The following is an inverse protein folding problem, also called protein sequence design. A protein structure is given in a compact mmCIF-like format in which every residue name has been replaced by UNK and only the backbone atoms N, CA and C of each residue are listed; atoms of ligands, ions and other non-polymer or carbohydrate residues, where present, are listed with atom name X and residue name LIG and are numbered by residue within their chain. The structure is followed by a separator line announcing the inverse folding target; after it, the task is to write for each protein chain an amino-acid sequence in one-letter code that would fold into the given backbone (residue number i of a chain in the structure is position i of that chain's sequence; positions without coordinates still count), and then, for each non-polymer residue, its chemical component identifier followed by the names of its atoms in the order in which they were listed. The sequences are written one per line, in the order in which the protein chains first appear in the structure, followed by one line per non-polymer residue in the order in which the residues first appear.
data_IF_049857080215
#
_entry.id   IF_049857080215
#
_cell.length_a   1.000
_cell.length_b   1.000
_cell.length_c   1.000
_cell.angle_alpha   90.00
_cell.angle_beta   90.00
_cell.angle_gamma   90.00
#
_symmetry.space_group_name_H-M   'P 1'
#
loop_
_entity.id
_entity.type
_entity.pdbx_description
1 polymer ?
#
# COMPACT_ATOMS: atom_id res chain seq x y z
N UNK A 1 2.63 -10.18 -15.71
CA UNK A 1 3.92 -11.35 -14.74
C UNK A 1 2.92 -11.71 -13.63
N UNK A 2 2.77 -12.71 -12.50
CA UNK A 2 2.42 -13.06 -11.33
C UNK A 2 2.80 -12.73 -10.59
N UNK A 3 2.62 -11.92 -9.17
CA UNK A 3 4.32 -11.89 -8.39
C UNK A 3 5.26 -12.89 -7.84
N UNK A 4 4.38 -13.97 -7.85
CA UNK A 4 5.05 -15.13 -7.26
C UNK A 4 6.31 -15.66 -8.32
N UNK A 5 6.01 -15.32 -9.49
CA UNK A 5 6.89 -15.42 -10.43
C UNK A 5 8.69 -14.70 -10.43
N UNK A 6 8.21 -13.55 -9.46
CA UNK A 6 9.57 -13.14 -9.37
C UNK A 6 10.24 -13.65 -8.12
N UNK A 7 9.46 -14.18 -7.69
CA UNK A 7 9.82 -14.95 -6.25
C UNK A 7 11.67 -15.07 -6.04
N UNK A 8 11.96 -16.04 -6.80
CA UNK A 8 13.58 -15.90 -7.30
C UNK A 8 14.22 -14.89 -6.96
N UNK A 9 14.22 -13.80 -7.74
CA UNK A 9 14.67 -12.65 -7.64
C UNK A 9 14.42 -11.71 -6.48
N UNK A 10 13.44 -11.37 -6.29
CA UNK A 10 13.28 -10.85 -4.93
C UNK A 10 14.39 -11.19 -4.12
N UNK A 11 13.97 -12.60 -3.24
CA UNK A 11 15.48 -13.36 -2.58
C UNK A 11 16.79 -13.65 -3.07
N UNK A 12 16.80 -12.81 -3.60
CA UNK A 12 18.13 -12.57 -4.41
C UNK A 12 18.99 -11.52 -4.20
N UNK A 13 17.97 -10.46 -4.11
CA UNK A 13 18.18 -9.06 -3.44
C UNK A 13 17.47 -8.44 -2.76
N UNK A 14 17.74 -9.01 -1.51
CA UNK A 14 17.89 -8.52 0.08
C UNK A 14 18.22 -7.09 0.13
N UNK A 15 18.74 -6.94 0.12
CA UNK A 15 19.69 -5.61 0.00
C UNK A 15 19.37 -4.30 -0.89
N UNK A 16 18.55 -4.68 -2.02
CA UNK A 16 17.42 -3.96 -2.75
C UNK A 16 16.09 -3.37 -2.12
N UNK A 17 15.81 -2.61 -2.02
CA UNK A 17 14.33 -2.49 -1.74
C UNK A 17 13.30 -2.21 -2.94
N UNK A 18 12.49 -3.06 -2.88
CA UNK A 18 11.60 -3.56 -4.53
C UNK A 18 10.13 -3.07 -4.25
N UNK A 19 10.03 -2.29 -5.16
CA UNK A 19 8.40 -1.68 -4.92
C UNK A 19 7.36 -2.46 -5.93
N UNK A 20 6.75 -3.62 -5.66
CA UNK A 20 5.56 -3.88 -6.50
C UNK A 20 4.68 -2.95 -6.63
N UNK A 21 4.40 -3.05 -7.89
CA UNK A 21 3.62 -1.39 -8.45
C UNK A 21 2.18 -2.09 -8.50
N UNK A 22 1.07 -1.29 -8.23
CA UNK A 22 -0.22 -1.69 -9.03
C UNK A 22 -0.99 -2.30 -8.14
N UNK A 23 -0.50 -2.91 -6.71
CA UNK A 23 -0.69 -3.61 -5.83
C UNK A 23 -0.69 -4.95 -6.10
N UNK A 24 0.21 -4.99 -7.18
CA UNK A 24 0.36 -6.84 -7.35
C UNK A 24 -1.14 -6.75 -8.49
N UNK A 25 -1.65 -5.84 -8.89
CA UNK A 25 -3.45 -6.38 -8.97
C UNK A 25 -3.56 -7.51 -10.44
N UNK A 26 -4.11 -8.73 -11.01
CA UNK A 26 -5.10 -8.90 -9.58
C UNK A 26 -4.70 -9.92 -8.72
N UNK A 27 -3.79 -9.94 -8.06
CA UNK A 27 -3.09 -10.95 -7.35
C UNK A 27 -2.68 -10.26 -6.09
N UNK A 28 -3.33 -9.25 -5.83
CA UNK A 28 -3.00 -8.48 -4.55
C UNK A 28 -3.11 -8.80 -3.70
N UNK A 29 -3.18 -9.54 -3.36
CA UNK A 29 -2.57 -11.12 -1.75
C UNK A 29 -2.19 -11.72 -1.84
N UNK A 30 -1.26 -12.70 -3.30
CA UNK A 30 0.15 -12.82 -3.34
C UNK A 30 1.42 -11.93 -3.46
N UNK A 31 0.99 -10.42 -3.70
CA UNK A 31 2.22 -9.41 -3.45
C UNK A 31 1.74 -9.50 -2.12
N UNK A 32 0.97 -9.31 -1.51
CA UNK A 32 0.86 -8.70 -0.17
C UNK A 32 1.85 -9.59 0.86
N UNK A 33 1.32 -11.02 0.66
CA UNK A 33 2.52 -12.34 1.25
C UNK A 33 4.12 -12.41 0.88
N UNK A 34 3.92 -12.15 -0.10
CA UNK A 34 5.44 -11.85 -0.94
C UNK A 34 6.37 -10.68 0.24
N UNK A 35 5.11 -9.44 0.45
CA UNK A 35 5.96 -8.22 1.20
C UNK A 35 5.64 -8.67 2.77
N UNK A 36 4.79 -9.62 3.55
CA UNK A 36 4.92 -10.04 4.45
C UNK A 36 5.89 -10.57 4.82
N UNK A 37 6.32 -11.65 3.90
CA UNK A 37 7.73 -12.46 4.37
C UNK A 37 8.84 -11.70 4.43
N UNK A 38 9.39 -10.74 2.87
CA UNK A 38 11.03 -10.56 2.47
C UNK A 38 10.84 -8.90 2.73
N UNK A 39 12.01 -8.67 3.71
CA UNK A 39 11.92 -7.36 4.51
C UNK A 39 12.50 -6.11 3.30
N UNK A 40 12.69 -7.11 2.06
CA UNK A 40 13.00 -5.70 0.87
C UNK A 40 11.85 -5.45 0.00
N UNK A 41 10.66 -6.06 0.04
CA UNK A 41 9.88 -5.90 -0.82
C UNK A 41 8.49 -5.13 -0.08
N UNK A 42 7.91 -4.12 -1.02
CA UNK A 42 7.56 -3.08 -0.90
C UNK A 42 5.85 -3.40 -1.78
N UNK A 43 4.72 -2.35 -0.90
CA UNK A 43 3.65 -2.75 -1.79
C UNK A 43 3.29 -1.22 -2.42
N UNK A 44 2.73 -0.90 -3.53
CA UNK A 44 1.96 0.63 -4.02
C UNK A 44 1.35 0.16 -3.93
N UNK A 45 -0.05 1.28 -3.79
CA UNK A 45 -1.67 1.34 -3.80
C UNK A 45 -1.97 1.72 -4.94
N UNK A 46 -1.06 2.31 -6.01
CA UNK A 46 -1.53 2.93 -6.71
C UNK A 46 -2.59 2.51 -7.33
N UNK A 47 -3.40 1.63 -8.58
CA UNK A 47 -4.14 1.42 -9.01
C UNK A 47 -5.23 1.42 -8.69
N UNK A 48 -5.22 0.91 -7.32
CA UNK A 48 -6.74 0.50 -6.66
C UNK A 48 -7.27 1.88 -5.86
N UNK A 49 -6.86 2.95 -6.48
CA UNK A 49 -7.46 4.37 -6.29
C UNK A 49 -7.21 5.39 -7.70
N UNK A 50 -7.98 5.39 -8.68
CA UNK A 50 -9.20 5.28 -8.94
C UNK A 50 -9.72 4.21 -9.26
N UNK A 51 -8.85 3.30 -9.59
CA UNK A 51 -9.17 2.08 -10.72
C UNK A 51 -10.06 1.12 -10.47
N UNK A 52 -9.65 0.87 -9.10
CA UNK A 52 -10.31 -0.40 -8.30
C UNK A 52 -11.48 0.08 -7.25
N UNK A 53 -11.89 1.06 -7.32
CA UNK A 53 -12.50 2.09 -6.38
C UNK A 53 -13.77 1.29 -5.83
N UNK A 54 -14.42 0.27 -6.36
CA UNK A 54 -15.64 -0.54 -6.04
C UNK A 54 -15.10 -1.62 -4.71
N UNK A 55 -13.44 -2.01 -4.99
CA UNK A 55 -13.83 -3.14 -4.27
C UNK A 55 -11.73 -2.53 -3.30
N UNK A 56 -12.31 -1.32 -2.88
CA UNK A 56 -11.02 -0.64 -2.33
C UNK A 56 -10.73 -0.90 -1.24
N UNK A 57 -11.59 -0.70 -0.46
CA UNK A 57 -11.53 -0.74 1.01
C UNK A 57 -11.89 -2.17 1.38
N UNK A 58 -12.11 -3.79 0.21
CA UNK A 58 -11.70 -4.38 1.01
C UNK A 58 -9.95 -5.12 0.67
N UNK A 59 -9.79 -4.44 -0.63
CA UNK A 59 -8.52 -4.80 -0.87
C UNK A 59 -7.14 -4.43 -0.23
N UNK A 60 -7.67 -2.93 0.49
CA UNK A 60 -7.18 -1.96 1.32
C UNK A 60 -6.91 -2.83 2.69
N UNK A 61 -8.29 -3.26 3.60
CA UNK A 61 -8.28 -4.74 4.46
C UNK A 61 -7.19 -5.73 4.47
N UNK A 62 -7.26 -6.20 3.68
CA UNK A 62 -6.80 -7.77 3.30
C UNK A 62 -5.20 -7.52 2.82
N UNK A 63 -4.80 -6.44 2.54
CA UNK A 63 -3.12 -5.65 2.60
C UNK A 63 -2.91 -5.36 4.07
N UNK A 64 -3.52 -4.76 4.66
CA UNK A 64 -3.31 -3.97 5.59
C UNK A 64 -3.28 -5.44 6.78
N UNK A 65 -4.11 -6.12 7.02
CA UNK A 65 -4.09 -7.18 8.12
C UNK A 65 -2.64 -8.27 7.50
N UNK A 66 -2.37 -8.07 6.45
CA UNK A 66 -1.18 -9.13 5.84
C UNK A 66 0.44 -8.21 5.92
N UNK A 67 0.33 -7.39 5.22
CA UNK A 67 1.47 -6.60 5.18
C UNK A 67 2.06 -5.38 6.07
N UNK A 68 3.04 -5.40 6.87
CA UNK A 68 3.53 -5.08 7.44
C UNK A 68 3.47 -3.03 7.12
N UNK A 69 2.68 -2.43 7.70
CA UNK A 69 2.30 -1.01 7.38
C UNK A 69 2.84 0.01 6.80
N UNK A 70 4.35 -0.09 7.30
CA UNK A 70 5.31 0.58 6.90
C UNK A 70 5.61 0.08 5.61
N UNK A 71 5.74 -0.74 4.97
CA UNK A 71 5.68 -1.35 3.20
C UNK A 71 4.67 -0.75 2.47
N UNK A 72 3.71 -0.32 3.01
CA UNK A 72 2.55 -0.12 1.72
C UNK A 72 2.94 1.61 1.36
N UNK A 73 3.10 1.72 0.21
CA UNK A 73 2.36 2.82 -0.51
C UNK A 73 1.80 3.63 -0.96
N UNK A 74 1.49 5.01 -0.89
CA UNK A 74 0.08 5.50 -1.56
C UNK A 74 1.35 6.43 -2.79
N UNK A 75 0.26 6.05 -4.12
CA UNK A 75 1.02 6.74 -5.20
C UNK A 75 -0.50 6.85 -6.24
N UNK A 76 -0.60 7.91 -7.13
CA UNK A 76 -1.68 8.12 -7.50
C UNK A 76 -2.52 7.00 -8.89
N UNK A 77 -1.41 6.67 -9.78
CA UNK A 77 -1.48 5.63 -10.69
C UNK A 77 -1.46 6.91 -12.20
N UNK A 78 -1.53 7.68 -12.44
CA UNK A 78 -1.94 9.03 -12.38
C UNK A 78 -0.54 9.40 -13.54
N UNK A 79 -0.69 9.72 -15.30
CA UNK A 79 0.53 10.34 -15.89
C UNK A 79 0.23 11.59 -16.43
N UNK A 80 -0.96 11.63 -17.28
CA UNK A 80 -2.00 12.94 -18.24
C UNK A 80 -3.18 13.67 -17.66
N UNK A 81 -3.96 13.38 -16.53
CA UNK A 81 -4.60 13.74 -16.42
C UNK A 81 -4.75 14.49 -14.60
N UNK A 82 -4.25 15.90 -14.93
CA UNK A 82 -3.67 16.59 -13.20
C UNK A 82 -4.97 16.48 -12.25
N UNK A 83 -6.48 16.28 -13.05
CA UNK A 83 -7.53 16.33 -11.71
C UNK A 83 -7.57 14.99 -11.17
N UNK A 84 -7.36 13.81 -12.17
CA UNK A 84 -6.93 12.57 -11.10
C UNK A 84 -5.99 12.12 -10.34
N UNK A 85 -4.84 13.11 -10.09
CA UNK A 85 -4.09 13.48 -8.81
C UNK A 85 -4.99 13.75 -7.52
N UNK A 86 -5.85 14.55 -7.76
CA UNK A 86 -6.51 14.88 -6.08
C UNK A 86 -7.64 14.30 -6.18
N UNK A 87 -8.32 13.48 -7.26
CA UNK A 87 -9.09 12.44 -6.86
C UNK A 87 -8.96 11.29 -6.10
N UNK A 88 -7.41 10.71 -6.99
CA UNK A 88 -6.76 9.93 -6.11
C UNK A 88 -6.37 9.62 -5.23
N UNK A 89 -6.09 10.89 -4.23
CA UNK A 89 -5.46 11.30 -3.02
C UNK A 89 -7.26 11.46 -2.28
N UNK A 90 -8.19 11.97 -2.38
CA UNK A 90 -9.21 12.30 -1.92
C UNK A 90 -9.47 10.82 -1.59
N UNK A 91 -9.51 10.02 -2.57
CA UNK A 91 -10.41 8.62 -2.24
C UNK A 91 -9.48 7.60 -1.87
N UNK A 92 -8.25 7.76 -1.24
CA UNK A 92 -6.87 6.88 -0.68
C UNK A 92 -7.36 7.43 0.81
N UNK A 93 -7.20 9.01 1.17
CA UNK A 93 -7.45 9.14 2.37
C UNK A 93 -9.16 8.77 2.98
N UNK A 94 -9.75 8.63 2.08
CA UNK A 94 -11.12 8.31 2.70
C UNK A 94 -11.47 6.81 2.69
N UNK A 95 -10.71 6.18 2.41
CA UNK A 95 -10.63 4.14 1.75
C UNK A 95 -9.65 4.04 3.33
N UNK A 96 -8.89 4.41 3.31
CA UNK A 96 -7.91 4.60 4.91
C UNK A 96 -8.69 4.86 5.95
N UNK A 97 -9.20 6.02 5.74
CA UNK A 97 -9.89 6.29 7.26
C UNK A 97 -11.29 5.23 7.57
N UNK A 98 -11.77 4.59 6.97
CA UNK A 98 -12.73 3.92 6.54
C UNK A 98 -12.29 2.40 7.38
N UNK A 99 -11.09 1.94 6.90
CA UNK A 99 -10.27 0.56 6.77
C UNK A 99 -9.54 0.62 8.01
N UNK A 100 -9.11 1.88 8.05
CA UNK A 100 -8.10 1.64 9.45
C UNK A 100 -9.24 2.33 10.82
N UNK A 101 -10.45 2.78 10.59
CA UNK A 101 -11.35 3.02 11.71
C UNK A 101 -12.31 1.70 11.65
N UNK A 102 -12.51 0.73 10.87
CA UNK A 102 -12.83 -0.43 10.74
C UNK A 102 -11.97 -1.24 12.29
N UNK A 103 -10.49 -0.99 12.03
CA UNK A 103 -9.91 -1.58 12.77
C UNK A 103 -9.61 -1.21 14.29
N UNK A 104 -9.75 0.16 14.44
CA UNK A 104 -9.94 0.55 15.80
C UNK A 104 -11.18 0.06 16.49
N UNK A 105 -12.05 0.37 15.78
CA UNK A 105 -13.47 -0.07 15.94
C UNK A 105 -13.93 -1.91 16.71
N UNK A 106 -12.65 -2.52 16.07
CA UNK A 106 -12.31 -4.11 16.44
C UNK A 106 -11.05 -4.33 17.48
N UNK A 107 -10.68 -3.22 17.86
CA UNK A 107 -9.91 -3.49 18.85
C UNK A 107 -8.41 -3.68 18.62
N UNK A 108 -8.28 -3.90 17.23
CA UNK A 108 -6.88 -3.89 16.77
C UNK A 108 -5.54 -3.26 16.77
N UNK A 109 -6.39 -1.45 16.78
CA UNK A 109 -5.32 -0.55 16.35
C UNK A 109 -6.37 0.05 17.59
N UNK A 110 -4.96 1.27 18.23
CA UNK A 110 -5.28 2.56 18.92
C UNK A 110 -5.83 3.59 17.79
N UNK A 111 -6.33 4.72 18.17
CA UNK A 111 -6.78 5.52 17.14
C UNK A 111 -5.08 6.62 16.37
N UNK A 112 -4.35 6.33 17.74
CA UNK A 112 -3.40 6.97 17.53
C UNK A 112 -2.67 5.72 16.61
N UNK A 113 -2.25 4.97 16.81
CA UNK A 113 -1.97 3.97 15.44
C UNK A 113 -2.57 4.14 14.36
N UNK A 114 -4.12 3.84 14.30
CA UNK A 114 -4.47 3.98 13.09
C UNK A 114 -4.21 5.26 12.09
N UNK A 115 -3.47 6.66 12.89
CA UNK A 115 -3.54 7.95 12.38
C UNK A 115 -2.01 8.08 11.82
N UNK A 116 -0.72 7.21 12.92
CA UNK A 116 0.16 7.31 12.27
C UNK A 116 0.12 5.90 11.18
N UNK A 117 -0.49 5.10 10.96
CA UNK A 117 -0.45 3.87 10.21
C UNK A 117 -0.83 4.81 8.75
N UNK A 118 -2.09 5.79 8.86
CA UNK A 118 -2.38 6.74 7.91
C UNK A 118 -1.86 7.53 7.06
N UNK A 119 -0.69 8.35 7.82
CA UNK A 119 0.60 9.36 7.45
C UNK A 119 1.21 8.64 6.73
N UNK A 120 1.89 7.54 7.69
CA UNK A 120 2.93 6.87 6.89
C UNK A 120 2.82 5.80 5.41
N UNK A 121 1.77 5.92 5.17
CA UNK A 121 0.95 4.81 4.03
C UNK A 121 0.67 6.61 2.74
N UNK A 122 0.07 7.04 3.06
CA UNK A 122 -0.07 8.37 2.62
C UNK A 122 1.46 9.27 2.04
N UNK A 123 2.59 9.12 3.03
CA UNK A 123 3.30 9.91 2.29
C UNK A 123 4.95 9.60 3.19
N UNK A 124 4.55 8.82 4.73
CA UNK A 124 5.86 9.23 5.13
C UNK A 124 6.74 7.95 5.03
N UNK A 125 5.98 6.34 4.44
CA UNK A 125 6.88 5.45 4.16
C UNK A 125 7.56 5.79 3.01
N UNK A 126 6.75 6.21 2.12
CA UNK A 126 7.99 6.70 0.56
C UNK A 126 8.65 7.54 0.77
N UNK A 127 8.93 8.56 1.81
CA UNK A 127 9.87 9.58 2.11
C UNK A 127 11.14 8.64 3.24
N UNK A 128 10.78 7.75 3.56
CA UNK A 128 11.77 6.66 4.56
C UNK A 128 12.17 6.42 3.38
N UNK A 129 11.50 6.20 2.69
CA UNK A 129 12.11 4.45 1.32
C UNK A 129 13.32 5.60 0.60
N UNK A 130 13.10 6.48 -0.13
CA UNK A 130 13.53 7.08 -0.64
C UNK A 130 14.72 8.38 -0.19
N UNK A 131 14.88 8.42 1.33
CA UNK A 131 15.29 9.08 2.15
C UNK A 131 14.70 10.51 1.51
N UNK A 132 13.61 11.30 1.33
CA UNK A 132 13.14 12.32 1.13
C UNK A 132 13.21 13.04 2.70
N UNK A 133 13.48 14.49 2.90
CA UNK A 133 13.43 15.22 4.19
C UNK A 133 11.61 14.88 4.05
N UNK A 134 11.42 15.34 5.49
CA UNK A 134 9.87 16.03 6.04
C UNK A 134 9.32 16.92 5.00
#
# INVERSE_FOLDING_TARGET
ARPHDLYPFLARHLDQPIVLIHAGHPWSQVAGYIASLLPNVYVDLSVLLPWAASAVDQLLDGLLGMVPAAKLLYASDQASEPEVLWISARMARASLERVLGDAVDRDFLTANEATSIGHGILAGNTRRLHGLGE
#
